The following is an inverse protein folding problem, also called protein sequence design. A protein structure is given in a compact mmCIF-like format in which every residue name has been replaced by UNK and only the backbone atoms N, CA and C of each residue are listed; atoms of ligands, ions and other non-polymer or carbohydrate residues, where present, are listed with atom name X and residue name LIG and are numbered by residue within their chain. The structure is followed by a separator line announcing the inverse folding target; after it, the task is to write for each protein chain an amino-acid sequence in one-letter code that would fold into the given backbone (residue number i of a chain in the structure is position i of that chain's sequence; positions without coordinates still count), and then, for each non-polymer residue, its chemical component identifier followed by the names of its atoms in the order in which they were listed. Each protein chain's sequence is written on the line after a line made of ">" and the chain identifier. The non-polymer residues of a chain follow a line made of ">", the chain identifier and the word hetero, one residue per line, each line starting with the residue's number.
data_IF_589794360270
#
_entry.id   IF_589794360270
#
_cell.length_a   1.000
_cell.length_b   1.000
_cell.length_c   1.000
_cell.angle_alpha   90.00
_cell.angle_beta   90.00
_cell.angle_gamma   90.00
#
_symmetry.space_group_name_H-M   'P 1'
#
loop_
_entity.id
_entity.type
_entity.pdbx_description
1 polymer ?
#
# COMPACT_ATOMS: atom_id res chain seq x y z
N UNK A 1 18.10 21.25 -71.60
CA UNK A 1 18.51 23.12 -71.64
C UNK A 1 17.83 23.99 -71.84
N UNK A 2 17.53 25.27 -71.10
CA UNK A 2 18.71 25.74 -69.63
C UNK A 2 17.48 25.34 -68.56
N UNK A 3 18.48 25.40 -67.78
CA UNK A 3 19.65 25.82 -66.91
C UNK A 3 18.96 27.34 -65.59
N UNK A 4 19.58 27.59 -64.60
CA UNK A 4 19.32 28.35 -63.20
C UNK A 4 18.25 28.43 -62.54
N UNK A 5 18.19 27.90 -61.30
CA UNK A 5 19.22 28.27 -60.49
C UNK A 5 18.75 27.57 -59.33
N UNK A 6 20.09 26.99 -58.71
CA UNK A 6 20.01 26.33 -57.39
C UNK A 6 20.07 27.26 -55.79
N UNK A 7 19.18 27.09 -55.16
CA UNK A 7 18.98 27.70 -53.32
C UNK A 7 18.54 27.18 -52.53
N UNK A 8 19.81 26.25 -52.49
CA UNK A 8 19.86 25.40 -51.15
C UNK A 8 19.95 26.77 -50.44
N UNK A 9 18.95 27.01 -49.32
CA UNK A 9 18.30 27.36 -47.79
C UNK A 9 18.43 26.39 -47.40
N UNK A 10 20.32 26.41 -47.08
CA UNK A 10 20.69 26.52 -45.73
C UNK A 10 20.96 27.53 -45.16
N UNK A 11 20.13 27.77 -44.09
CA UNK A 11 20.15 28.35 -42.87
C UNK A 11 19.46 27.94 -41.42
N UNK A 12 20.49 27.34 -41.07
CA UNK A 12 20.51 27.73 -39.88
C UNK A 12 20.27 26.51 -38.57
N UNK A 13 21.20 26.24 -38.12
CA UNK A 13 20.05 24.71 -36.98
C UNK A 13 20.84 25.46 -35.72
N UNK A 14 19.72 26.08 -35.34
CA UNK A 14 19.89 26.76 -33.86
C UNK A 14 20.34 25.69 -32.73
N UNK A 15 21.68 25.40 -32.24
CA UNK A 15 21.42 25.01 -31.28
C UNK A 15 21.26 25.85 -29.84
N UNK A 16 20.30 25.89 -30.11
CA UNK A 16 19.44 26.09 -28.89
C UNK A 16 19.69 25.59 -27.46
N UNK A 17 20.76 25.23 -26.90
CA UNK A 17 21.26 24.92 -25.81
C UNK A 17 20.54 25.02 -24.89
N UNK A 18 19.37 23.33 -24.66
CA UNK A 18 18.22 23.79 -23.34
C UNK A 18 19.16 23.60 -22.20
N UNK A 19 19.26 24.77 -21.77
CA UNK A 19 19.61 24.48 -20.44
C UNK A 19 19.05 23.49 -19.84
N UNK A 20 20.08 22.57 -19.51
CA UNK A 20 19.47 21.35 -19.05
C UNK A 20 18.96 22.00 -17.42
N UNK A 21 17.90 22.36 -17.17
CA UNK A 21 17.28 21.92 -15.80
C UNK A 21 17.14 20.65 -15.83
N UNK A 22 18.08 19.38 -15.01
CA UNK A 22 17.45 18.47 -14.87
C UNK A 22 16.15 18.39 -14.59
N UNK A 23 15.03 17.98 -15.14
CA UNK A 23 13.86 17.49 -14.70
C UNK A 23 13.75 16.40 -13.89
N UNK A 24 13.81 17.42 -12.46
CA UNK A 24 13.31 16.27 -11.32
C UNK A 24 12.81 15.31 -11.62
N UNK A 25 13.03 13.77 -11.81
CA UNK A 25 12.38 12.99 -12.02
C UNK A 25 11.05 13.09 -10.79
N UNK A 26 9.49 13.32 -10.89
CA UNK A 26 8.65 13.05 -10.16
C UNK A 26 8.80 11.79 -8.79
N UNK A 27 8.96 12.28 -7.76
CA UNK A 27 9.58 11.52 -6.58
C UNK A 27 8.88 10.24 -6.94
N UNK A 28 9.36 9.06 -6.48
CA UNK A 28 9.02 7.82 -6.61
C UNK A 28 7.98 7.38 -4.96
N UNK A 29 6.78 7.67 -5.10
CA UNK A 29 6.14 7.51 -3.70
C UNK A 29 6.05 6.33 -3.32
N UNK A 30 5.98 6.29 -1.97
CA UNK A 30 5.96 4.86 -1.14
C UNK A 30 4.84 5.22 -0.15
N UNK A 31 3.72 4.96 -0.66
CA UNK A 31 2.58 5.09 0.40
C UNK A 31 2.12 3.78 1.29
N UNK A 32 1.89 4.25 2.11
CA UNK A 32 1.51 3.27 3.68
C UNK A 32 0.62 3.72 4.79
N UNK A 33 0.19 2.73 5.49
CA UNK A 33 -0.33 3.05 6.59
C UNK A 33 0.02 3.25 7.91
N UNK A 34 -0.35 4.35 8.76
CA UNK A 34 -0.19 4.61 10.36
C UNK A 34 -0.12 3.43 10.82
N UNK A 35 0.44 2.74 11.64
CA UNK A 35 0.18 1.67 12.41
C UNK A 35 1.46 0.86 11.99
N UNK A 36 0.98 -0.49 12.80
CA UNK A 36 2.24 -1.74 12.22
C UNK A 36 2.99 -1.48 11.27
N UNK A 37 2.24 -1.17 10.36
CA UNK A 37 2.94 -1.70 8.73
C UNK A 37 4.24 -0.26 8.76
N UNK A 38 3.43 1.03 8.98
CA UNK A 38 4.93 2.42 9.00
C UNK A 38 5.87 2.01 10.10
N UNK A 39 5.54 1.39 11.25
CA UNK A 39 6.96 1.01 12.39
C UNK A 39 8.00 0.26 11.64
N UNK A 40 7.55 -0.74 10.88
CA UNK A 40 8.18 -1.90 10.14
C UNK A 40 9.36 -1.22 9.14
N UNK A 41 8.79 0.00 8.81
CA UNK A 41 9.61 1.04 7.89
C UNK A 41 10.77 1.87 8.45
N UNK A 42 10.55 2.23 9.58
CA UNK A 42 10.54 3.73 10.05
C UNK A 42 12.42 3.80 9.96
N UNK A 43 12.64 2.72 10.25
CA UNK A 43 14.37 3.03 10.35
C UNK A 43 15.06 3.31 8.27
N UNK A 44 13.78 3.34 7.34
CA UNK A 44 13.97 3.47 6.09
C UNK A 44 13.71 5.00 6.02
N UNK A 45 12.69 5.45 6.93
CA UNK A 45 12.22 6.29 6.49
C UNK A 45 12.83 7.71 7.30
N UNK A 46 13.90 7.48 8.48
CA UNK A 46 14.99 7.88 9.12
C UNK A 46 16.02 8.06 8.16
N UNK A 47 16.48 6.96 7.27
CA UNK A 47 17.49 7.20 6.44
C UNK A 47 17.16 7.84 5.31
N UNK A 48 16.13 8.02 4.63
CA UNK A 48 15.63 8.90 3.57
C UNK A 48 15.56 10.39 4.22
N UNK A 49 15.26 10.76 5.19
CA UNK A 49 15.32 12.35 5.65
C UNK A 49 16.78 12.46 6.23
N UNK A 50 17.75 11.69 6.03
CA UNK A 50 19.32 12.10 6.00
C UNK A 50 19.48 11.94 4.46
N UNK A 51 19.64 11.63 3.95
CA UNK A 51 19.93 12.04 2.29
C UNK A 51 19.21 12.88 1.79
N UNK A 52 19.81 13.97 0.96
CA UNK A 52 19.39 15.06 0.39
C UNK A 52 19.11 15.23 -0.76
N UNK A 53 18.02 14.85 -1.24
CA UNK A 53 17.48 14.82 -2.70
C UNK A 53 16.71 13.17 -2.68
N UNK A 54 16.72 12.08 -1.97
CA UNK A 54 16.76 10.89 -2.36
C UNK A 54 15.84 10.55 -3.75
N UNK A 55 14.91 11.26 -4.01
CA UNK A 55 13.74 11.11 -5.01
C UNK A 55 12.68 10.39 -4.61
N UNK A 56 12.80 9.97 -2.71
CA UNK A 56 11.57 9.36 -2.72
C UNK A 56 10.92 10.44 -1.88
N UNK A 57 9.55 9.94 -1.79
CA UNK A 57 8.56 10.30 -1.03
C UNK A 57 7.52 9.62 -0.34
N UNK A 58 7.92 9.35 1.03
CA UNK A 58 7.07 8.65 1.58
C UNK A 58 5.99 9.29 2.52
N UNK A 59 4.69 8.79 2.01
CA UNK A 59 3.21 9.18 2.45
C UNK A 59 2.45 8.03 3.62
N UNK A 60 2.34 8.71 5.00
CA UNK A 60 1.70 7.92 5.78
C UNK A 60 0.54 8.60 5.65
N UNK A 61 -0.95 7.92 5.54
CA UNK A 61 -2.31 8.45 5.62
C UNK A 61 -2.86 7.04 6.76
N UNK A 62 -3.68 8.02 7.12
CA UNK A 62 -4.66 6.67 8.67
C UNK A 62 -5.47 6.09 7.47
N UNK A 63 -6.04 6.10 6.45
CA UNK A 63 -7.04 4.63 6.60
C UNK A 63 -6.90 3.57 4.92
N UNK A 64 -7.05 2.89 5.01
CA UNK A 64 -6.69 1.66 3.70
C UNK A 64 -7.30 2.23 2.45
N UNK A 65 -8.71 2.82 2.35
CA UNK A 65 -8.88 3.28 1.30
C UNK A 65 -7.98 4.42 0.80
N UNK A 66 -7.42 4.97 1.63
CA UNK A 66 -6.50 5.99 0.69
C UNK A 66 -5.06 5.36 0.41
N UNK A 67 -4.84 4.81 0.49
CA UNK A 67 -3.85 4.14 -0.13
C UNK A 67 -4.29 3.11 -1.34
N UNK A 68 -5.64 2.69 -1.66
CA UNK A 68 -5.52 1.90 -2.10
C UNK A 68 -6.07 3.07 -3.92
N UNK A 69 -6.81 4.32 -2.99
CA UNK A 69 -6.38 5.17 -4.63
C UNK A 69 -5.86 5.85 -4.73
N UNK A 70 -4.69 5.99 -4.05
CA UNK A 70 -3.62 6.10 -4.54
C UNK A 70 -2.93 5.19 -5.64
N UNK A 71 -2.92 4.10 -5.71
CA UNK A 71 -2.61 2.92 -6.18
C UNK A 71 -3.46 2.66 -7.81
N UNK A 72 -4.89 3.03 -7.50
CA UNK A 72 -5.76 3.21 -8.42
C UNK A 72 -5.36 4.16 -9.46
N UNK A 73 -4.79 5.69 -8.85
CA UNK A 73 -4.93 6.83 -9.62
C UNK A 73 -3.01 7.04 -9.61
N UNK A 74 -2.50 5.66 -9.91
CA UNK A 74 -1.03 5.84 -10.45
C UNK A 74 0.13 6.58 -9.38
N UNK A 75 -0.29 7.26 -8.19
CA UNK A 75 0.56 7.71 -7.61
C UNK A 75 1.30 7.79 -6.51
N UNK A 76 1.15 6.35 -6.39
CA UNK A 76 1.55 5.38 -5.22
C UNK A 76 2.40 4.19 -5.96
N UNK A 77 3.58 4.69 -6.23
CA UNK A 77 4.97 3.71 -6.52
C UNK A 77 5.28 2.29 -5.66
N UNK A 78 5.45 2.53 -4.66
CA UNK A 78 5.00 1.10 -3.78
C UNK A 78 4.31 1.74 -2.85
N UNK A 79 3.53 0.68 -2.27
CA UNK A 79 2.53 0.59 -1.30
C UNK A 79 2.79 -0.77 -0.10
N UNK A 80 2.56 -0.26 1.08
CA UNK A 80 1.83 -0.89 2.29
C UNK A 80 0.76 -0.93 2.78
N UNK A 81 -0.31 -1.93 2.63
CA UNK A 81 -1.42 -2.43 3.23
C UNK A 81 -1.88 -3.58 3.51
N UNK A 82 -2.84 -4.29 3.55
CA UNK A 82 -3.64 -5.18 4.60
C UNK A 82 -3.43 -6.38 2.89
N UNK A 83 -2.48 -7.20 3.21
CA UNK A 83 -2.38 -7.76 1.93
C UNK A 83 -4.19 -8.89 1.63
N UNK A 84 -5.47 -8.63 1.62
CA UNK A 84 -6.50 -8.66 1.17
C UNK A 84 -6.57 -7.60 0.67
N UNK A 85 -6.61 -6.22 0.83
CA UNK A 85 -6.60 -5.40 -0.35
C UNK A 85 -5.78 -5.56 -1.62
N UNK A 86 -4.62 -5.83 -1.18
CA UNK A 86 -3.64 -5.88 -2.41
C UNK A 86 -4.11 -7.35 -3.59
N UNK A 87 -4.65 -8.57 -2.73
CA UNK A 87 -5.62 -8.98 -3.46
C UNK A 87 -6.86 -8.25 -4.12
N UNK A 88 -7.26 -7.81 -3.70
CA UNK A 88 -8.58 -7.15 -4.48
C UNK A 88 -7.76 -5.84 -5.46
N UNK A 89 -7.01 -5.35 -5.34
CA UNK A 89 -6.67 -4.84 -6.71
C UNK A 89 -6.00 -5.06 -7.52
N UNK A 90 -4.75 -6.85 -7.24
CA UNK A 90 -4.43 -7.49 -8.14
C UNK A 90 -5.70 -8.05 -9.25
N UNK A 91 -6.37 -8.71 -8.42
CA UNK A 91 -7.52 -9.29 -9.49
C UNK A 91 -8.68 -8.07 -10.02
N UNK A 92 -8.22 -6.93 -9.92
CA UNK A 92 -9.04 -5.63 -10.82
C UNK A 92 -7.86 -5.39 -12.03
N UNK A 93 -6.96 -5.93 -11.70
CA UNK A 93 -6.31 -5.71 -13.20
C UNK A 93 -4.87 -4.88 -13.04
N UNK A 94 -4.41 -4.28 -12.05
CA UNK A 94 -3.78 -3.52 -11.23
C UNK A 94 -2.22 -3.78 -11.51
N UNK A 95 -1.19 -3.23 -12.21
CA UNK A 95 -0.17 -4.01 -11.97
C UNK A 95 0.84 -3.63 -11.04
N UNK A 96 0.19 -4.40 -10.11
CA UNK A 96 1.34 -4.67 -8.56
C UNK A 96 1.47 -5.57 -8.47
N UNK A 97 2.92 -6.26 -7.47
CA UNK A 97 3.64 -7.12 -7.02
C UNK A 97 3.63 -7.01 -5.90
N UNK A 98 3.39 -8.21 -5.42
CA UNK A 98 3.89 -8.74 -3.76
C UNK A 98 5.26 -8.79 -3.85
N UNK A 99 5.98 -7.94 -2.88
CA UNK A 99 7.27 -7.74 -2.46
C UNK A 99 7.60 -8.51 -1.38
N UNK A 100 6.78 -8.31 0.01
CA UNK A 100 7.19 -8.57 1.03
C UNK A 100 6.17 -8.52 1.94
N UNK A 101 6.26 -9.35 2.86
CA UNK A 101 5.18 -9.28 4.17
C UNK A 101 6.06 -8.49 5.56
N UNK A 102 5.98 -7.79 5.68
CA UNK A 102 6.87 -7.23 7.24
C UNK A 102 6.32 -7.47 8.26
N UNK A 103 5.07 -7.46 8.09
CA UNK A 103 4.15 -7.82 9.55
C UNK A 103 3.48 -9.15 9.69
N UNK A 104 3.69 -10.32 10.85
CA UNK A 104 3.13 -11.49 11.24
C UNK A 104 2.40 -11.54 12.39
N UNK A 105 2.37 -10.70 13.32
CA UNK A 105 1.18 -10.63 14.52
C UNK A 105 0.44 -9.27 14.34
N UNK A 106 -0.50 -9.38 13.72
CA UNK A 106 -1.43 -8.09 13.97
C UNK A 106 -2.78 -7.86 14.14
N UNK A 107 -3.32 -9.19 14.90
CA UNK A 107 -4.63 -9.42 15.57
C UNK A 107 -4.19 -10.34 16.83
N UNK A 108 -4.56 -9.57 17.74
CA UNK A 108 -5.17 -10.33 18.64
C UNK A 108 -6.48 -10.41 19.89
N UNK A 109 -6.73 -11.29 20.82
CA UNK A 109 -7.80 -11.43 21.29
C UNK A 109 -7.54 -10.96 22.08
N UNK A 110 -8.58 -9.96 23.44
CA UNK A 110 -7.64 -9.58 24.81
C UNK A 110 -9.11 -9.34 25.49
N UNK A 111 -9.06 -9.45 26.77
CA UNK A 111 -10.18 -9.66 27.39
C UNK A 111 -10.05 -9.30 28.91
N UNK A 112 -11.09 -9.27 30.08
CA UNK A 112 -11.10 -8.89 31.35
C UNK A 112 -11.07 -10.81 32.33
N UNK A 113 -12.07 -11.45 31.22
CA UNK A 113 -12.19 -12.92 31.50
C UNK A 113 -11.21 -13.82 31.11
N UNK A 114 -10.57 -14.20 32.39
CA UNK A 114 -9.08 -14.84 32.47
C UNK A 114 -9.35 -16.79 32.13
N UNK A 115 -10.63 -16.97 32.29
CA UNK A 115 -11.28 -18.67 31.58
C UNK A 115 -11.10 -18.86 30.62
N UNK A 116 -10.63 -18.02 29.63
CA UNK A 116 -11.05 -18.11 28.12
C UNK A 116 -9.47 -18.42 27.62
N UNK A 117 -9.28 -19.68 27.71
CA UNK A 117 -8.02 -20.27 27.29
C UNK A 117 -7.84 -21.04 25.77
N UNK A 118 -9.04 -21.24 25.72
CA UNK A 118 -9.13 -21.77 24.24
C UNK A 118 -10.16 -21.53 23.41
N UNK A 119 -10.42 -22.28 22.10
CA UNK A 119 -11.22 -21.72 21.43
C UNK A 119 -12.84 -21.92 21.59
N UNK A 120 -12.58 -22.80 22.42
CA UNK A 120 -14.65 -23.19 22.93
C UNK A 120 -14.77 -22.38 23.64
N UNK A 121 -13.56 -21.84 24.47
CA UNK A 121 -14.97 -20.87 25.69
C UNK A 121 -15.08 -19.32 25.15
N UNK A 122 -15.34 -19.45 24.16
CA UNK A 122 -15.66 -18.19 23.12
C UNK A 122 -17.10 -18.43 23.15
N UNK A 123 -17.51 -19.63 23.27
CA UNK A 123 -19.03 -19.56 22.83
C UNK A 123 -19.98 -19.06 23.43
N UNK A 124 -21.17 -18.49 23.35
CA UNK A 124 -21.76 -17.28 23.85
C UNK A 124 -21.49 -16.64 24.75
N UNK A 125 -19.93 -16.09 24.30
CA UNK A 125 -19.12 -14.80 24.51
C UNK A 125 -19.76 -13.69 23.89
N UNK A 126 -19.75 -12.72 24.71
CA UNK A 126 -19.71 -11.06 23.65
C UNK A 126 -18.18 -10.90 23.04
N UNK A 127 -17.69 -10.60 21.89
CA UNK A 127 -16.94 -11.05 21.09
C UNK A 127 -16.89 -9.20 20.29
N UNK A 128 -16.35 -8.15 20.52
CA UNK A 128 -16.31 -7.14 19.90
C UNK A 128 -15.28 -7.05 18.94
N UNK A 129 -15.58 -7.06 17.31
CA UNK A 129 -14.72 -7.18 16.38
C UNK A 129 -14.89 -5.82 15.61
N UNK A 130 -13.60 -5.49 15.48
CA UNK A 130 -13.78 -4.04 14.77
C UNK A 130 -13.53 -4.30 13.42
N UNK A 131 -13.84 -3.66 12.38
CA UNK A 131 -13.35 -3.28 11.02
C UNK A 131 -14.64 -4.20 10.15
N UNK A 132 -15.50 -4.44 10.66
CA UNK A 132 -16.72 -5.57 9.64
C UNK A 132 -16.15 -5.73 8.02
N UNK A 133 -16.30 -6.79 7.73
CA UNK A 133 -16.07 -7.12 6.46
C UNK A 133 -14.47 -6.98 5.82
N UNK A 134 -13.59 -6.72 6.91
CA UNK A 134 -11.95 -6.81 6.35
C UNK A 134 -11.38 -7.77 7.26
N UNK A 135 -10.49 -7.49 6.85
CA UNK A 135 -9.57 -8.68 8.08
C UNK A 135 -9.90 -9.34 9.04
N UNK A 136 -9.70 -8.14 9.75
CA UNK A 136 -10.18 -8.63 11.80
C UNK A 136 -10.81 -9.52 11.66
N UNK A 137 -12.15 -9.04 10.66
CA UNK A 137 -13.69 -9.79 11.06
C UNK A 137 -13.45 -10.96 10.30
N UNK A 138 -13.00 -11.20 8.82
CA UNK A 138 -12.99 -12.48 8.18
C UNK A 138 -12.30 -13.31 8.70
N UNK A 139 -10.93 -13.10 9.22
CA UNK A 139 -10.40 -13.79 9.86
C UNK A 139 -10.58 -14.60 11.21
N UNK A 140 -11.55 -13.71 11.52
CA UNK A 140 -11.91 -14.02 13.03
C UNK A 140 -13.09 -15.04 13.10
N UNK A 141 -13.54 -15.08 11.67
CA UNK A 141 -15.37 -15.42 11.80
C UNK A 141 -14.53 -16.57 11.18
N UNK A 142 -13.53 -16.84 10.19
CA UNK A 142 -13.09 -17.49 9.38
C UNK A 142 -12.02 -19.35 10.40
N UNK A 143 -11.56 -18.38 11.33
CA UNK A 143 -10.89 -19.18 12.57
C UNK A 143 -11.83 -20.04 13.23
N UNK A 144 -13.25 -19.16 14.16
CA UNK A 144 -14.22 -19.60 14.94
C UNK A 144 -14.38 -21.00 13.95
N UNK A 145 -14.85 -20.66 12.85
CA UNK A 145 -15.87 -21.91 11.86
C UNK A 145 -14.19 -23.09 12.00
N UNK A 146 -13.36 -22.75 11.61
CA UNK A 146 -12.31 -23.97 11.59
C UNK A 146 -12.25 -24.92 12.87
N UNK A 147 -12.55 -24.14 14.08
CA UNK A 147 -12.76 -24.49 15.27
C UNK A 147 -14.49 -24.93 15.90
N UNK A 148 -14.72 -25.02 15.03
CA UNK A 148 -16.38 -26.10 15.08
C UNK A 148 -17.53 -24.70 15.16
N UNK A 149 -16.78 -23.77 15.91
CA UNK A 149 -17.66 -22.57 16.11
C UNK A 149 -18.30 -21.73 15.32
N UNK A 150 -19.87 -21.88 15.51
CA UNK A 150 -20.96 -21.04 14.20
C UNK A 150 -20.83 -19.32 14.41
N UNK A 151 -20.01 -18.70 13.96
CA UNK A 151 -20.22 -16.82 14.21
C UNK A 151 -21.27 -16.34 14.20
N UNK A 152 -22.43 -16.99 13.74
CA UNK A 152 -23.85 -16.79 13.95
C UNK A 152 -24.36 -17.16 15.29
N UNK A 153 -24.19 -18.28 16.01
CA UNK A 153 -24.99 -18.70 16.68
C UNK A 153 -24.08 -18.43 17.92
N UNK A 154 -23.26 -19.34 17.80
CA UNK A 154 -22.22 -19.07 19.46
C UNK A 154 -21.44 -18.15 19.61
N UNK A 155 -21.67 -16.90 19.14
CA UNK A 155 -21.04 -15.82 19.40
C UNK A 155 -22.16 -14.51 19.67
N UNK A 156 -22.03 -13.74 20.50
CA UNK A 156 -22.95 -12.64 20.96
C UNK A 156 -21.96 -11.51 20.30
#
# INVERSE_FOLDING_TARGET
>A
MPAIICICFLLIGGCGNPSGGEKKAAPFTIATLKGPSSMGMIRLIDSLDLLADAGIRVRIVNEPLQVRKMMLDGTADFALLPTTMAAIVYNKGLDYKLSAIPVWGTLYLFGRDTSITSWEDLRHKTVYVMARGMTPDVLFRYLLQKNGIDPLKDII
#
